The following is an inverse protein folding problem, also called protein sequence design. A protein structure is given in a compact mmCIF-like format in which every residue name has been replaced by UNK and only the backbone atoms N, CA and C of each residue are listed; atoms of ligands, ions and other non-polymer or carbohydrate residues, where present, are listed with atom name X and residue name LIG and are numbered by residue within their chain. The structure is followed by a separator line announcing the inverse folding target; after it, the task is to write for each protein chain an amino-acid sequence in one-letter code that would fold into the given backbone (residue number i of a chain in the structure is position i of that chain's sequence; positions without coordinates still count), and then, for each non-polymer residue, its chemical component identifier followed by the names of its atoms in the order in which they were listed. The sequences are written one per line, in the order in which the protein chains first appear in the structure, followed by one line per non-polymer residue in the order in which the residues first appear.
data_IF_929876418095
#
_entry.id   IF_929876418095
#
_cell.length_a   1.000
_cell.length_b   1.000
_cell.length_c   1.000
_cell.angle_alpha   90.00
_cell.angle_beta   90.00
_cell.angle_gamma   90.00
#
_symmetry.space_group_name_H-M   'P 1'
#
loop_
_entity.id
_entity.type
_entity.pdbx_description
1 polymer ?
#
# COMPACT_ATOMS: atom_id res chain seq x y z
N UNK A 1 23.66 -8.32 -4.91
CA UNK A 1 23.21 -7.52 -4.03
C UNK A 1 23.16 -8.52 -2.61
N UNK A 2 22.10 -9.66 -2.92
CA UNK A 2 21.84 -10.71 -2.00
C UNK A 2 22.96 -11.19 -1.14
N UNK A 3 23.93 -11.69 -1.60
CA UNK A 3 25.03 -11.63 -1.16
C UNK A 3 25.92 -10.96 0.11
N UNK A 4 25.77 -9.99 -0.68
CA UNK A 4 26.67 -8.51 0.36
C UNK A 4 25.62 -8.56 1.66
N UNK A 5 24.30 -8.21 1.79
CA UNK A 5 23.62 -8.19 2.38
C UNK A 5 23.38 -9.16 3.24
N UNK A 6 23.50 -10.70 2.60
CA UNK A 6 22.82 -12.18 3.13
C UNK A 6 23.99 -11.88 4.99
N UNK A 7 24.54 -11.29 5.47
CA UNK A 7 25.27 -11.25 6.61
C UNK A 7 24.00 -10.64 7.69
N UNK A 8 23.17 -9.79 7.26
CA UNK A 8 22.20 -8.32 7.80
C UNK A 8 20.73 -8.90 7.40
N UNK A 9 20.76 -10.38 7.05
CA UNK A 9 19.57 -11.19 6.87
C UNK A 9 18.00 -10.59 8.13
N UNK A 10 18.64 -10.29 9.28
CA UNK A 10 18.13 -10.64 10.52
C UNK A 10 17.79 -8.83 10.66
N UNK A 11 18.38 -7.89 10.04
CA UNK A 11 17.93 -6.93 10.19
C UNK A 11 17.42 -6.42 8.70
N UNK A 12 17.54 -6.43 7.43
CA UNK A 12 17.35 -6.41 6.03
C UNK A 12 16.90 -7.48 5.18
N UNK A 13 15.69 -7.10 4.59
CA UNK A 13 15.03 -8.21 3.69
C UNK A 13 15.29 -7.49 2.20
N UNK A 14 16.16 -8.44 1.30
CA UNK A 14 16.65 -7.49 -0.03
C UNK A 14 15.67 -8.78 -1.18
N UNK A 15 15.24 -7.61 -1.79
CA UNK A 15 14.21 -8.08 -2.76
C UNK A 15 14.58 -7.52 -4.36
N UNK A 16 15.42 -8.56 -5.47
CA UNK A 16 15.41 -7.94 -6.03
C UNK A 16 16.49 -6.62 -6.39
N UNK A 17 15.60 -5.37 -6.42
CA UNK A 17 15.79 -3.89 -6.67
C UNK A 17 15.57 -3.04 -5.30
N UNK A 18 14.65 -3.63 -4.30
CA UNK A 18 14.37 -2.92 -3.05
C UNK A 18 14.78 -3.81 -1.90
N UNK A 19 15.54 -3.05 -1.13
CA UNK A 19 15.82 -3.40 0.59
C UNK A 19 14.96 -2.54 1.35
N UNK A 20 14.31 -3.98 2.29
CA UNK A 20 13.47 -3.23 2.95
C UNK A 20 14.40 -3.49 4.74
N UNK A 21 14.08 -2.15 5.49
CA UNK A 21 14.96 -2.53 6.92
C UNK A 21 13.83 -2.38 7.75
N UNK A 22 13.80 -3.34 8.79
CA UNK A 22 13.37 -3.31 9.94
C UNK A 22 13.39 -3.29 11.26
N UNK A 23 13.11 -2.68 12.26
CA UNK A 23 13.57 -2.71 13.33
C UNK A 23 12.34 -2.94 14.50
N UNK A 24 13.09 -2.81 15.82
CA UNK A 24 11.80 -2.66 16.85
C UNK A 24 11.40 -1.83 17.64
N UNK A 25 12.82 -0.71 17.58
CA UNK A 25 12.60 0.61 17.82
C UNK A 25 13.14 1.80 17.10
N UNK A 26 12.38 2.93 17.09
CA UNK A 26 13.05 4.28 16.33
C UNK A 26 14.71 4.61 16.47
N UNK A 27 15.72 4.52 17.50
CA UNK A 27 16.87 4.62 17.45
C UNK A 27 17.52 3.47 17.03
N UNK A 28 17.01 2.46 17.07
CA UNK A 28 17.38 1.07 16.19
C UNK A 28 17.45 1.25 14.78
N UNK A 29 16.11 1.86 14.40
CA UNK A 29 15.95 1.83 12.84
C UNK A 29 16.80 2.64 12.46
N UNK A 30 17.38 3.85 12.79
CA UNK A 30 18.11 5.09 12.46
C UNK A 30 19.45 4.21 12.49
N UNK A 31 20.31 3.43 13.59
CA UNK A 31 21.27 2.63 13.38
C UNK A 31 21.29 1.58 12.21
N UNK A 32 20.36 0.92 12.02
CA UNK A 32 20.34 -0.35 11.02
C UNK A 32 20.09 0.40 9.66
N UNK A 33 19.72 1.77 9.45
CA UNK A 33 19.52 2.25 8.71
C UNK A 33 21.20 2.79 8.13
N UNK A 34 21.32 3.41 9.06
CA UNK A 34 23.00 4.25 8.97
C UNK A 34 24.26 2.86 8.67
N UNK A 35 23.91 2.11 9.17
CA UNK A 35 24.98 1.00 8.80
C UNK A 35 24.55 0.35 7.37
N UNK A 36 23.21 0.17 7.08
CA UNK A 36 23.36 -0.12 5.61
C UNK A 36 23.30 0.99 4.55
N UNK A 37 23.05 2.14 4.40
CA UNK A 37 23.93 3.28 3.51
C UNK A 37 25.65 3.17 3.64
N UNK A 38 26.04 2.60 4.71
CA UNK A 38 27.52 2.64 4.77
C UNK A 38 28.10 1.27 4.11
N UNK A 39 27.10 0.30 4.23
CA UNK A 39 27.59 -0.77 2.91
C UNK A 39 27.38 -0.40 1.70
N UNK A 40 26.46 0.30 1.58
CA UNK A 40 25.92 0.40 -0.38
C UNK A 40 27.32 1.18 -0.17
N UNK A 41 28.00 2.45 0.71
CA UNK A 41 28.77 3.07 -0.05
C UNK A 41 29.92 2.62 -0.31
N UNK A 42 30.35 2.05 0.47
CA UNK A 42 31.73 0.79 0.10
C UNK A 42 31.56 0.19 -0.70
N UNK A 43 30.16 -0.63 -1.32
CA UNK A 43 30.16 -1.34 -2.65
C UNK A 43 29.67 -0.47 -4.02
N UNK A 44 29.62 1.05 -3.67
CA UNK A 44 29.72 1.50 -4.81
C UNK A 44 28.11 1.54 -5.21
N UNK A 45 26.87 1.30 -4.59
CA UNK A 45 25.83 1.25 -5.09
C UNK A 45 24.84 3.11 -4.72
N UNK A 46 24.03 3.41 -6.20
CA UNK A 46 23.69 4.11 -5.86
C UNK A 46 22.18 4.51 -5.64
N UNK A 47 21.89 4.57 -4.66
CA UNK A 47 20.19 4.76 -4.43
C UNK A 47 19.40 5.73 -4.98
N UNK A 48 18.61 5.49 -5.63
CA UNK A 48 17.43 6.56 -6.22
C UNK A 48 16.47 7.18 -5.31
N UNK A 49 16.94 8.76 -5.06
CA UNK A 49 16.62 9.44 -3.66
C UNK A 49 14.96 9.73 -3.77
N UNK A 50 14.71 10.00 -5.64
CA UNK A 50 12.77 10.05 -5.48
C UNK A 50 12.28 8.33 -5.27
N UNK A 51 12.70 7.35 -5.16
CA UNK A 51 12.54 6.19 -4.32
C UNK A 51 12.15 5.34 -3.11
N UNK A 52 13.32 6.62 -2.61
CA UNK A 52 13.13 6.12 -1.13
C UNK A 52 12.26 6.92 -0.28
N UNK A 53 11.42 5.55 -0.04
CA UNK A 53 10.81 5.95 0.85
C UNK A 53 10.88 6.45 2.45
N UNK A 54 11.33 7.77 2.73
CA UNK A 54 11.87 8.26 4.34
C UNK A 54 11.12 8.14 5.23
N UNK A 55 9.95 7.53 4.95
CA UNK A 55 8.70 7.38 6.46
C UNK A 55 8.93 6.02 6.79
N UNK A 56 9.02 6.31 8.26
CA UNK A 56 9.08 4.76 8.54
C UNK A 56 7.79 4.02 8.12
N UNK A 57 7.52 2.98 7.63
CA UNK A 57 6.11 2.33 7.82
C UNK A 57 6.31 1.31 9.07
N UNK A 58 5.86 1.77 9.76
CA UNK A 58 5.34 1.33 11.25
C UNK A 58 4.01 0.44 11.16
N UNK A 59 4.42 -0.74 10.38
CA UNK A 59 2.99 -1.15 10.28
C UNK A 59 3.44 -2.90 10.38
N UNK A 60 2.83 -3.16 11.96
CA UNK A 60 3.22 -4.42 12.36
C UNK A 60 2.15 -5.59 11.58
N UNK A 61 3.09 -6.98 11.65
CA UNK A 61 2.92 -8.09 11.09
C UNK A 61 1.59 -8.40 10.94
N UNK A 62 1.06 -8.66 9.84
CA UNK A 62 -0.59 -8.93 9.27
C UNK A 62 -0.71 -10.12 9.41
N UNK A 63 -1.57 -10.54 10.81
CA UNK A 63 -2.21 -11.79 10.54
C UNK A 63 -3.00 -12.10 10.32
N UNK A 64 -3.10 -13.53 9.77
CA UNK A 64 -3.73 -13.85 8.38
C UNK A 64 -4.88 -14.36 8.66
N UNK A 65 -5.46 -14.28 10.26
CA UNK A 65 -6.74 -14.64 10.41
C UNK A 65 -7.79 -13.65 10.21
N UNK A 66 -7.81 -12.58 10.67
CA UNK A 66 -8.76 -11.33 10.64
C UNK A 66 -8.90 -10.58 9.47
N UNK A 67 -9.95 -9.88 9.21
CA UNK A 67 -10.11 -9.23 8.54
C UNK A 67 -9.61 -7.86 8.27
N UNK A 68 -9.29 -7.74 7.01
CA UNK A 68 -8.32 -6.27 6.74
C UNK A 68 -9.65 -5.33 6.39
N UNK A 69 -9.11 -4.04 6.87
CA UNK A 69 -9.99 -2.78 6.46
C UNK A 69 -8.92 -1.86 5.87
N UNK A 70 -9.50 -1.63 4.69
CA UNK A 70 -9.35 -0.15 3.90
C UNK A 70 -10.05 0.79 3.27
N UNK A 71 -9.33 2.25 4.26
CA UNK A 71 -9.57 3.09 4.33
C UNK A 71 -8.91 4.15 2.71
N UNK A 72 -10.10 4.55 2.16
CA UNK A 72 -9.75 4.90 0.64
C UNK A 72 -9.87 6.90 0.72
N UNK A 73 -8.90 7.83 0.51
CA UNK A 73 -9.71 8.70 0.52
C UNK A 73 -8.97 9.20 -1.04
N UNK A 74 -9.91 10.04 -1.87
CA UNK A 74 -9.42 10.64 -3.17
C UNK A 74 -9.65 11.79 -3.48
N UNK A 75 -9.22 12.90 -3.55
CA UNK A 75 -8.78 14.19 -3.80
C UNK A 75 -8.71 14.45 -5.19
N UNK A 76 -9.20 16.21 -6.10
CA UNK A 76 -8.30 16.22 -7.08
C UNK A 76 -6.43 16.61 -7.10
N UNK A 77 -6.18 16.74 -5.61
CA UNK A 77 -4.60 16.62 -5.27
C UNK A 77 -4.42 16.02 -5.61
N UNK A 78 -4.19 15.03 -4.80
CA UNK A 78 -3.92 13.26 -3.76
C UNK A 78 -5.11 12.11 -3.84
N UNK A 79 -4.27 11.02 -3.91
CA UNK A 79 -5.25 9.98 -3.69
C UNK A 79 -3.68 9.15 -2.26
N UNK A 80 -5.17 8.64 -1.54
CA UNK A 80 -4.45 8.02 0.11
C UNK A 80 -5.02 7.14 0.06
N UNK A 81 -4.77 6.09 1.00
CA UNK A 81 -4.90 5.06 1.56
C UNK A 81 -4.71 4.25 2.25
N UNK A 82 -5.01 3.89 3.67
CA UNK A 82 -4.81 3.04 4.85
C UNK A 82 -5.13 1.87 4.61
N UNK A 83 -4.24 0.79 5.07
CA UNK A 83 -4.46 -0.58 5.49
C UNK A 83 -4.56 -0.74 6.89
N UNK A 84 -5.52 -1.22 7.63
CA UNK A 84 -5.79 -1.37 9.02
C UNK A 84 -6.34 -2.94 9.30
N UNK A 85 -5.74 -3.23 10.37
CA UNK A 85 -6.37 -4.33 11.46
C UNK A 85 -6.53 -4.74 12.04
N UNK A 86 -7.98 -4.86 12.19
CA UNK A 86 -8.55 -4.71 13.92
C UNK A 86 -8.24 -5.84 14.57
N UNK A 87 -6.78 -5.98 15.68
CA UNK A 87 -6.50 -7.41 16.29
C UNK A 87 -6.59 -6.75 18.20
N UNK A 88 -7.17 -7.67 18.95
CA UNK A 88 -7.74 -7.68 20.09
C UNK A 88 -8.58 -6.15 20.59
N UNK A 89 -9.25 -6.15 19.55
CA UNK A 89 -9.98 -4.49 20.13
C UNK A 89 -9.26 -3.08 20.00
N UNK A 90 -7.68 -3.38 19.54
CA UNK A 90 -6.93 -2.24 19.01
C UNK A 90 -6.82 -2.10 17.25
N UNK A 91 -7.07 -1.17 16.63
CA UNK A 91 -6.63 -0.99 15.19
C UNK A 91 -5.27 -1.10 15.24
N UNK A 92 -4.31 -1.70 14.46
CA UNK A 92 -3.43 -2.16 13.88
C UNK A 92 -3.24 -1.46 12.44
N UNK A 93 -2.43 -0.10 12.19
CA UNK A 93 -2.43 0.00 10.98
C UNK A 93 -1.36 -0.78 10.41
N UNK A 94 -1.27 -0.85 9.29
CA UNK A 94 -0.58 -2.24 8.01
C UNK A 94 0.51 -1.84 6.84
N UNK A 95 -0.56 -1.31 6.39
CA UNK A 95 0.12 -0.08 5.10
C UNK A 95 -0.34 1.35 5.02
N UNK A 96 0.03 2.32 4.68
CA UNK A 96 -0.41 4.19 3.70
C UNK A 96 0.35 3.78 2.69
N UNK A 97 -0.53 4.19 1.74
CA UNK A 97 -0.81 4.42 0.37
C UNK A 97 -1.04 5.77 0.56
N UNK A 98 0.16 6.66 -0.54
CA UNK A 98 -0.40 7.91 -1.02
C UNK A 98 0.34 8.12 -2.46
N UNK A 99 -0.53 9.09 -3.25
CA UNK A 99 0.22 9.14 -4.44
C UNK A 99 -0.58 10.47 -4.98
N UNK A 100 0.22 11.22 -5.12
CA UNK A 100 -0.32 12.68 -6.28
C UNK A 100 -0.64 12.29 -7.45
N UNK A 101 -1.34 12.62 -8.17
CA UNK A 101 -2.41 12.77 -8.85
C UNK A 101 -1.65 13.62 -9.87
N UNK A 102 -1.90 12.96 -11.03
CA UNK A 102 -1.44 13.56 -12.96
C UNK A 102 -2.50 14.93 -13.73
N UNK A 103 -1.88 15.37 -14.05
CA UNK A 103 -2.76 16.68 -14.79
C UNK A 103 -4.04 16.19 -14.99
N UNK A 104 -3.69 14.82 -15.80
CA UNK A 104 -4.98 13.94 -16.44
C UNK A 104 -5.65 13.69 -15.69
N UNK A 105 -5.36 12.76 -14.82
CA UNK A 105 -6.39 12.13 -13.97
C UNK A 105 -6.85 13.34 -12.64
N UNK A 106 -6.63 14.56 -13.02
CA UNK A 106 -7.14 15.72 -11.93
C UNK A 106 -8.07 15.85 -12.94
N UNK A 107 -8.52 15.87 -14.13
CA UNK A 107 -10.25 15.88 -14.47
C UNK A 107 -10.70 15.14 -14.70
N UNK A 108 -10.95 13.92 -14.07
CA UNK A 108 -11.69 12.91 -13.42
C UNK A 108 -12.53 12.87 -12.49
N UNK A 109 -14.09 12.76 -12.63
CA UNK A 109 -15.06 12.56 -11.41
C UNK A 109 -14.82 12.67 -10.48
N UNK A 110 -15.32 12.71 -9.06
CA UNK A 110 -15.03 11.96 -7.82
C UNK A 110 -14.97 10.80 -8.12
N UNK A 111 -16.64 10.18 -8.50
CA UNK A 111 -16.65 8.67 -8.37
C UNK A 111 -15.12 7.76 -9.09
N UNK A 112 -14.92 8.07 -10.41
CA UNK A 112 -13.82 7.57 -11.26
C UNK A 112 -12.20 7.74 -10.66
N UNK A 113 -11.86 8.93 -9.73
CA UNK A 113 -10.77 9.46 -8.59
C UNK A 113 -10.89 8.00 -7.61
N UNK A 114 -12.16 8.01 -6.85
CA UNK A 114 -12.34 7.25 -6.09
C UNK A 114 -11.51 5.39 -6.54
N UNK A 115 -12.45 5.36 -7.56
CA UNK A 115 -12.45 4.53 -8.55
C UNK A 115 -10.85 3.69 -8.65
N UNK A 116 -10.46 4.49 -9.00
CA UNK A 116 -8.68 4.44 -9.68
C UNK A 116 -7.95 4.71 -8.26
N UNK A 117 -8.65 5.25 -7.00
CA UNK A 117 -7.68 5.07 -5.80
C UNK A 117 -7.48 3.61 -5.35
N UNK A 118 -8.76 3.17 -5.15
CA UNK A 118 -9.27 2.03 -4.81
C UNK A 118 -7.99 0.89 -5.60
N UNK A 119 -7.98 1.19 -7.05
CA UNK A 119 -7.60 -0.10 -7.84
C UNK A 119 -5.82 -0.12 -7.44
N UNK A 120 -5.41 1.57 -7.40
CA UNK A 120 -4.13 1.89 -7.36
C UNK A 120 -3.33 1.38 -5.87
N UNK A 121 -4.74 1.08 -4.87
CA UNK A 121 -3.65 0.85 -3.54
C UNK A 121 -3.75 -0.83 -3.80
N UNK A 122 -5.37 -1.72 -4.33
CA UNK A 122 -5.03 -3.07 -4.62
C UNK A 122 -3.79 -3.30 -5.38
N UNK A 123 -3.58 -2.90 -6.54
CA UNK A 123 -2.13 -3.04 -7.03
C UNK A 123 -0.84 -3.25 -6.36
N UNK A 124 -0.96 -2.74 -5.67
CA UNK A 124 0.53 -2.32 -4.35
C UNK A 124 0.37 -3.51 -3.55
N UNK A 125 -1.14 -3.14 -2.53
CA UNK A 125 -1.22 -4.02 -1.01
C UNK A 125 -1.83 -5.09 -1.78
N UNK A 126 -1.52 -5.89 -2.77
CA UNK A 126 -1.80 -7.43 -3.26
C UNK A 126 -1.66 -8.55 -3.15
N UNK A 127 -0.35 -8.61 -2.50
CA UNK A 127 0.32 -9.11 -1.77
C UNK A 127 -0.57 -9.61 0.10
N UNK A 128 -1.31 -8.42 0.59
CA UNK A 128 -1.57 -8.26 1.72
C UNK A 128 -3.25 -9.03 1.74
N UNK A 129 -4.15 -9.31 0.25
CA UNK A 129 -5.42 -8.77 0.09
C UNK A 129 -5.95 -10.23 -0.40
N UNK A 130 -4.80 -11.67 -0.95
CA UNK A 130 -5.15 -12.10 -1.34
C UNK A 130 -5.66 -13.27 -0.08
N UNK A 131 -6.59 -13.90 -0.48
CA UNK A 131 -7.20 -14.93 0.20
C UNK A 131 -7.84 -14.49 1.69
N UNK A 132 -7.84 -13.63 1.62
CA UNK A 132 -8.61 -12.64 2.93
C UNK A 132 -10.19 -12.12 2.46
N UNK A 133 -10.81 -11.34 3.75
CA UNK A 133 -12.06 -10.75 3.54
C UNK A 133 -11.92 -9.23 3.65
N UNK A 134 -11.82 -8.20 3.01
CA UNK A 134 -11.59 -6.73 3.37
C UNK A 134 -12.84 -5.95 2.75
N UNK A 135 -12.49 -5.48 4.27
CA UNK A 135 -13.88 -4.00 4.05
C UNK A 135 -13.07 -3.00 3.85
N UNK A 136 -13.95 -2.42 2.85
CA UNK A 136 -13.69 -1.02 2.43
C UNK A 136 -14.38 0.24 2.64
N UNK A 137 -13.80 1.24 3.13
CA UNK A 137 -14.67 2.44 3.31
C UNK A 137 -14.22 3.26 2.41
N UNK A 138 -14.63 3.69 1.82
CA UNK A 138 -14.78 4.96 0.95
C UNK A 138 -16.21 5.90 0.83
N UNK A 139 -15.59 6.92 0.76
CA UNK A 139 -16.71 8.58 0.53
C UNK A 139 -18.09 8.30 0.03
N UNK A 140 -17.28 8.24 -1.42
CA UNK A 140 -18.71 8.26 -2.11
C UNK A 140 -19.15 6.45 -2.63
N UNK A 141 -18.85 5.36 -2.22
CA UNK A 141 -18.65 4.17 -1.99
C UNK A 141 -19.51 3.75 -3.63
N UNK A 142 -18.13 3.62 -4.64
CA UNK A 142 -17.85 3.27 -6.21
C UNK A 142 -18.49 2.17 -6.22
N UNK A 143 -17.67 1.27 -5.49
CA UNK A 143 -18.41 -0.18 -5.32
C UNK A 143 -19.72 -0.59 -5.59
N UNK A 144 -20.72 0.44 -4.60
CA UNK A 144 -22.17 -0.01 -4.44
C UNK A 144 -22.22 0.43 -5.92
N UNK A 145 -22.27 1.75 -6.71
CA UNK A 145 -22.60 1.67 -8.19
C UNK A 145 -22.13 1.04 -8.84
N UNK A 146 -20.74 0.47 -9.07
CA UNK A 146 -20.71 -0.37 -9.88
C UNK A 146 -21.66 -1.82 -9.90
N UNK A 147 -21.63 -2.67 -8.50
CA UNK A 147 -22.45 -3.89 -8.54
C UNK A 147 -23.64 -3.50 -8.61
N UNK A 148 -24.33 -2.42 -8.42
CA UNK A 148 -26.05 -2.51 -8.56
C UNK A 148 -26.35 -1.48 -9.93
N UNK A 149 -25.71 -1.62 -10.38
CA UNK A 149 -25.97 -0.63 -11.95
C UNK A 149 -24.90 -0.62 -12.92
N UNK A 150 -25.51 -0.70 -13.93
CA UNK A 150 -24.63 -0.27 -15.09
C UNK A 150 -24.05 1.17 -15.10
N UNK A 151 -23.06 1.38 -14.53
CA UNK A 151 -22.44 2.30 -15.14
C UNK A 151 -21.97 2.54 -16.08
N UNK A 152 -22.02 3.91 -16.61
CA UNK A 152 -22.20 4.21 -18.16
C UNK A 152 -21.09 4.55 -18.20
N UNK A 153 -20.02 4.03 -17.71
CA UNK A 153 -18.62 4.48 -17.63
C UNK A 153 -17.37 3.42 -17.52
N UNK A 154 -16.79 3.30 -19.02
CA UNK A 154 -16.29 2.12 -18.89
C UNK A 154 -15.23 2.31 -18.17
N UNK A 155 -14.34 3.36 -17.59
CA UNK A 155 -13.04 2.95 -17.11
C UNK A 155 -13.68 2.05 -15.53
N UNK A 156 -14.69 2.59 -15.00
CA UNK A 156 -15.56 2.26 -13.54
C UNK A 156 -15.26 0.62 -13.62
N UNK A 157 -16.38 0.53 -15.17
CA UNK A 157 -16.08 -1.36 -15.59
C UNK A 157 -15.02 -2.06 -15.32
N UNK A 158 -14.18 -1.46 -15.85
CA UNK A 158 -12.97 -2.41 -16.08
C UNK A 158 -12.37 -2.48 -14.70
N UNK A 159 -12.44 -1.19 -13.78
CA UNK A 159 -12.37 -1.88 -12.26
C UNK A 159 -13.05 -2.94 -11.74
N UNK A 160 -14.36 -2.48 -11.88
CA UNK A 160 -15.08 -4.10 -11.42
C UNK A 160 -15.04 -5.16 -11.70
N UNK A 161 -14.56 -5.52 -12.75
CA UNK A 161 -14.17 -6.80 -13.40
C UNK A 161 -13.13 -7.34 -12.64
N UNK A 162 -11.93 -6.42 -12.25
CA UNK A 162 -10.63 -6.65 -11.77
C UNK A 162 -11.01 -6.86 -10.02
N UNK A 163 -11.61 -6.44 -9.45
CA UNK A 163 -11.94 -6.16 -8.37
C UNK A 163 -12.81 -7.47 -7.79
N UNK A 164 -13.26 -8.28 -8.94
CA UNK A 164 -14.09 -9.64 -8.76
C UNK A 164 -12.93 -10.88 -8.20
N UNK A 165 -12.06 -10.75 -8.57
CA UNK A 165 -11.19 -11.50 -8.14
C UNK A 165 -11.07 -11.45 -6.29
N UNK A 166 -11.01 -10.36 -5.83
CA UNK A 166 -11.31 -9.99 -4.48
C UNK A 166 -12.17 -10.50 -3.44
N UNK A 167 -12.51 -10.74 -2.36
CA UNK A 167 -13.48 -11.13 -1.22
C UNK A 167 -13.81 -9.88 -0.61
N UNK A 168 -14.69 -9.28 -1.37
CA UNK A 168 -14.97 -7.68 -0.47
C UNK A 168 -16.38 -7.73 -0.17
N UNK A 169 -16.07 -7.43 1.33
CA UNK A 169 -17.17 -7.20 1.72
C UNK A 169 -17.64 -5.55 2.01
N UNK A 170 -18.83 -5.16 2.13
CA UNK A 170 -19.29 -3.76 2.05
C UNK A 170 -19.99 -3.52 3.65
N UNK A 171 -19.59 -2.59 3.49
CA UNK A 171 -20.56 -1.44 4.61
C UNK A 171 -20.90 -0.33 4.19
#
# INVERSE_FOLDING_TARGET
MTDILSSYRQLSLVYINNIVVYSRSFEEHLDHITQLLLILLIHSFQLNPSKCMNFPLFLNFSNNNYSVILTIDASKVSISGTLQQITDGKTKNLYYHSQVISSTQRRYDSIELETLAIWLCFQRIRSYLLGRSIIIYTYHCPLCNMMNSSVKNRRVDRISILLQEYHIEKN
#
